data_IF_513254112015
#
_entry.id   IF_513254112015
#
_cell.length_a   1.000
_cell.length_b   1.000
_cell.length_c   1.000
_cell.angle_alpha   90.00
_cell.angle_beta   90.00
_cell.angle_gamma   90.00
#
_symmetry.space_group_name_H-M   'P 1'
#
loop_
_entity.id
_entity.type
_entity.pdbx_description
1 polymer ?
#
# COMPACT_ATOMS: atom_id res chain seq x y z
N UNK A 1 -37.00 -21.90 -46.54
CA UNK A 1 -36.17 -21.34 -46.17
C UNK A 1 -34.88 -21.84 -45.18
N UNK A 2 -34.38 -23.19 -45.95
CA UNK A 2 -32.96 -23.40 -45.73
C UNK A 2 -32.03 -22.40 -46.20
N UNK A 3 -32.09 -21.55 -46.70
CA UNK A 3 -31.46 -20.76 -47.73
C UNK A 3 -31.63 -19.00 -46.91
N UNK A 4 -32.64 -18.98 -46.38
CA UNK A 4 -33.26 -17.79 -45.94
C UNK A 4 -33.43 -16.65 -47.08
N UNK A 5 -34.24 -17.16 -48.21
CA UNK A 5 -34.77 -16.48 -49.44
C UNK A 5 -35.77 -15.59 -49.26
N UNK A 6 -36.88 -16.37 -48.28
CA UNK A 6 -38.43 -16.18 -48.00
C UNK A 6 -39.33 -16.70 -48.20
N UNK A 7 -39.14 -18.04 -48.85
CA UNK A 7 -40.02 -18.61 -49.27
C UNK A 7 -39.87 -20.56 -48.88
N UNK A 8 -41.20 -20.71 -49.00
CA UNK A 8 -41.33 -22.42 -48.66
C UNK A 8 -41.09 -23.43 -48.97
N UNK A 9 -40.18 -23.32 -50.24
CA UNK A 9 -39.89 -24.46 -51.47
C UNK A 9 -38.46 -24.59 -51.46
N UNK A 10 -38.27 -25.99 -50.72
CA UNK A 10 -37.08 -25.95 -50.27
C UNK A 10 -36.67 -27.78 -51.00
N UNK A 11 -37.05 -28.39 -51.96
CA UNK A 11 -36.29 -29.57 -52.12
C UNK A 11 -34.58 -29.56 -53.31
N UNK A 12 -33.92 -29.94 -52.31
CA UNK A 12 -32.88 -30.38 -53.04
C UNK A 12 -31.76 -29.19 -52.82
N UNK A 13 -31.24 -28.07 -52.40
CA UNK A 13 -30.29 -27.20 -52.45
C UNK A 13 -29.80 -26.98 -51.00
N UNK A 14 -29.11 -28.13 -50.37
CA UNK A 14 -28.08 -27.71 -49.43
C UNK A 14 -26.77 -26.59 -49.76
N UNK A 15 -27.30 -25.31 -49.30
CA UNK A 15 -26.13 -24.27 -49.23
C UNK A 15 -25.72 -24.43 -47.50
N UNK A 16 -24.93 -25.84 -47.60
CA UNK A 16 -24.52 -25.74 -45.56
C UNK A 16 -24.32 -24.07 -45.25
N UNK A 17 -24.84 -23.16 -44.50
CA UNK A 17 -24.21 -22.26 -43.86
C UNK A 17 -22.61 -21.84 -44.02
N UNK A 18 -22.19 -21.22 -44.93
CA UNK A 18 -21.14 -20.85 -44.88
C UNK A 18 -20.25 -20.57 -43.68
N UNK A 19 -19.21 -21.19 -42.78
CA UNK A 19 -19.28 -21.08 -41.50
C UNK A 19 -18.41 -19.73 -41.36
N UNK A 20 -19.50 -18.71 -41.68
CA UNK A 20 -19.07 -17.19 -42.50
C UNK A 20 -18.93 -16.17 -41.33
N UNK A 21 -18.53 -16.64 -39.95
CA UNK A 21 -17.88 -15.75 -38.65
C UNK A 21 -16.43 -15.26 -38.90
N UNK A 22 -16.24 -14.97 -40.36
CA UNK A 22 -14.42 -14.86 -40.53
C UNK A 22 -14.10 -13.75 -39.24
N UNK A 23 -12.98 -13.66 -38.78
CA UNK A 23 -12.17 -13.40 -37.73
C UNK A 23 -12.38 -11.92 -37.79
N UNK A 24 -12.11 -11.45 -36.60
CA UNK A 24 -10.84 -11.23 -35.24
C UNK A 24 -11.45 -11.85 -34.18
N UNK A 25 -12.53 -13.11 -34.57
CA UNK A 25 -12.94 -13.62 -33.22
C UNK A 25 -11.89 -15.53 -33.54
N UNK A 26 -10.47 -16.01 -33.91
CA UNK A 26 -9.91 -16.84 -33.86
C UNK A 26 -10.61 -17.52 -32.20
N UNK A 27 -10.74 -19.20 -32.57
CA UNK A 27 -11.03 -20.04 -31.87
C UNK A 27 -9.64 -20.77 -31.91
N UNK A 28 -8.32 -21.23 -30.81
CA UNK A 28 -7.94 -22.39 -30.68
C UNK A 28 -9.12 -23.85 -30.77
N UNK A 29 -8.56 -24.59 -31.53
CA UNK A 29 -9.56 -25.98 -31.65
C UNK A 29 -9.30 -26.17 -30.41
N UNK A 30 -10.85 -27.02 -30.36
CA UNK A 30 -10.89 -28.01 -28.64
C UNK A 30 -9.82 -29.12 -28.55
N UNK A 31 -9.52 -29.45 -30.11
CA UNK A 31 -8.48 -30.47 -29.64
C UNK A 31 -8.17 -30.62 -31.24
N UNK A 32 -6.70 -30.91 -31.48
CA UNK A 32 -5.82 -31.47 -32.70
C UNK A 32 -4.75 -32.59 -32.20
N UNK A 33 -3.33 -32.96 -32.95
CA UNK A 33 -3.37 -33.90 -32.87
C UNK A 33 -2.04 -34.21 -31.97
N UNK A 34 -2.08 -33.15 -30.93
CA UNK A 34 -0.73 -32.76 -29.82
C UNK A 34 -2.17 -32.52 -28.68
N UNK A 35 -3.40 -32.57 -28.53
CA UNK A 35 -4.13 -32.11 -27.93
C UNK A 35 -5.72 -33.28 -27.52
N UNK A 36 -5.20 -34.18 -26.90
CA UNK A 36 -6.59 -35.51 -27.42
C UNK A 36 -7.95 -34.77 -26.75
N UNK A 37 -9.08 -35.14 -26.88
CA UNK A 37 -10.48 -34.87 -25.87
C UNK A 37 -10.48 -35.64 -24.97
N UNK A 38 -10.78 -34.74 -24.07
CA UNK A 38 -11.39 -35.66 -22.92
C UNK A 38 -12.15 -36.77 -22.87
N UNK A 39 -12.03 -37.92 -22.24
CA UNK A 39 -12.94 -38.80 -21.46
C UNK A 39 -12.84 -39.95 -22.72
N UNK A 40 -12.32 -40.06 -23.56
CA UNK A 40 -12.21 -41.01 -24.64
C UNK A 40 -12.91 -40.63 -25.98
N UNK A 41 -13.26 -39.03 -25.95
CA UNK A 41 -14.10 -38.69 -27.41
C UNK A 41 -13.13 -38.31 -28.65
N UNK A 42 -13.79 -38.58 -29.71
CA UNK A 42 -13.16 -38.22 -31.22
C UNK A 42 -12.79 -37.26 -31.22
N UNK A 43 -11.58 -36.65 -31.84
CA UNK A 43 -11.51 -35.32 -32.32
C UNK A 43 -11.68 -35.06 -33.92
N UNK A 44 -13.25 -34.17 -34.03
CA UNK A 44 -13.34 -34.21 -35.68
C UNK A 44 -13.71 -32.36 -35.72
N UNK A 45 -12.92 -32.69 -36.85
CA UNK A 45 -12.64 -30.54 -37.47
C UNK A 45 -12.24 -29.87 -36.40
N UNK A 46 -11.53 -30.22 -34.95
CA UNK A 46 -10.90 -29.19 -34.01
C UNK A 46 -12.08 -29.25 -32.55
N UNK A 47 -13.05 -30.29 -32.91
CA UNK A 47 -14.21 -30.31 -31.42
C UNK A 47 -14.58 -32.05 -31.49
N UNK A 48 -14.61 -31.94 -30.03
CA UNK A 48 -14.34 -33.26 -29.66
C UNK A 48 -16.34 -34.14 -29.49
N UNK A 49 -15.87 -35.20 -30.34
CA UNK A 49 -17.42 -35.64 -30.11
C UNK A 49 -16.95 -37.50 -29.86
N UNK A 50 -17.95 -37.98 -29.49
CA UNK A 50 -18.23 -39.10 -28.84
C UNK A 50 -17.94 -40.69 -29.43
N UNK A 51 -17.47 -41.49 -29.50
CA UNK A 51 -16.91 -42.55 -30.56
C UNK A 51 -18.12 -43.43 -31.52
N UNK A 52 -19.34 -43.43 -30.85
CA UNK A 52 -20.37 -44.18 -31.47
C UNK A 52 -21.46 -43.10 -32.36
N UNK A 53 -20.93 -41.50 -32.56
CA UNK A 53 -21.37 -41.04 -33.81
C UNK A 53 -23.34 -40.74 -33.20
N UNK A 54 -23.64 -40.44 -32.17
CA UNK A 54 -24.70 -39.80 -31.89
C UNK A 54 -24.56 -38.95 -30.36
N UNK A 55 -25.76 -38.19 -30.44
CA UNK A 55 -25.78 -37.41 -29.01
C UNK A 55 -26.48 -37.39 -28.01
N UNK A 56 -26.06 -37.64 -26.97
CA UNK A 56 -26.54 -38.51 -25.46
C UNK A 56 -26.27 -36.82 -24.77
N UNK A 57 -27.33 -36.42 -24.35
CA UNK A 57 -27.54 -34.98 -23.46
C UNK A 57 -28.10 -34.10 -24.00
N UNK A 58 -28.57 -33.94 -24.82
CA UNK A 58 -29.11 -32.31 -25.13
C UNK A 58 -30.64 -32.34 -25.79
N UNK A 59 -31.43 -32.91 -24.39
CA UNK A 59 -32.74 -32.51 -24.48
C UNK A 59 -33.06 -31.73 -24.00
N UNK A 60 -33.86 -30.47 -24.15
CA UNK A 60 -34.21 -30.00 -22.89
C UNK A 60 -35.61 -29.23 -23.29
N UNK A 61 -36.82 -28.63 -22.58
CA UNK A 61 -37.61 -28.03 -22.37
C UNK A 61 -38.01 -26.48 -22.12
N UNK A 62 -37.15 -26.39 -21.67
CA UNK A 62 -36.75 -24.37 -21.67
C UNK A 62 -35.34 -24.14 -21.31
N UNK A 63 -35.23 -22.81 -22.07
CA UNK A 63 -33.88 -22.01 -21.83
C UNK A 63 -33.47 -22.13 -20.30
N UNK A 64 -33.55 -22.32 -19.42
CA UNK A 64 -33.47 -22.62 -18.09
C UNK A 64 -32.61 -23.40 -17.77
N UNK A 65 -33.31 -24.66 -18.35
CA UNK A 65 -32.62 -26.22 -18.27
C UNK A 65 -31.01 -26.09 -19.10
N UNK A 66 -31.54 -25.62 -20.13
CA UNK A 66 -29.90 -25.54 -20.58
C UNK A 66 -28.99 -24.35 -20.18
N UNK A 67 -29.54 -23.28 -19.50
CA UNK A 67 -28.42 -22.86 -18.63
C UNK A 67 -27.83 -22.88 -17.56
N UNK A 68 -28.70 -24.37 -16.97
CA UNK A 68 -28.26 -24.41 -15.03
C UNK A 68 -27.31 -25.56 -15.69
N UNK A 69 -27.04 -25.77 -16.82
CA UNK A 69 -26.28 -27.23 -16.94
C UNK A 69 -24.96 -26.72 -17.50
N UNK A 70 -25.25 -25.86 -18.93
CA UNK A 70 -23.94 -24.80 -19.93
C UNK A 70 -24.61 -23.34 -19.58
N UNK A 71 -23.56 -22.53 -18.81
CA UNK A 71 -24.03 -21.18 -19.10
C UNK A 71 -23.83 -20.89 -20.37
N UNK A 72 -24.57 -20.56 -20.76
CA UNK A 72 -24.45 -19.28 -22.30
C UNK A 72 -25.31 -20.34 -23.90
N UNK A 73 -26.10 -21.18 -22.92
CA UNK A 73 -26.74 -22.53 -24.21
C UNK A 73 -28.14 -22.42 -24.09
N UNK A 74 -28.75 -21.95 -25.50
CA UNK A 74 -30.31 -22.05 -25.45
C UNK A 74 -30.93 -23.23 -25.95
N UNK A 75 -32.28 -23.09 -25.43
CA UNK A 75 -32.89 -24.52 -25.98
C UNK A 75 -33.90 -24.36 -27.07
N UNK A 76 -33.04 -25.23 -28.36
CA UNK A 76 -33.67 -24.52 -29.69
C UNK A 76 -34.49 -25.85 -30.23
N UNK A 77 -35.53 -25.86 -30.84
CA UNK A 77 -36.05 -26.59 -31.32
C UNK A 77 -35.56 -27.76 -32.66
N UNK A 78 -34.70 -28.80 -32.57
CA UNK A 78 -34.15 -28.66 -33.57
C UNK A 78 -34.67 -30.62 -34.21
N UNK A 79 -34.35 -30.97 -35.63
CA UNK A 79 -35.13 -31.98 -36.37
C UNK A 79 -34.34 -33.38 -36.31
N UNK A 80 -34.70 -34.14 -36.11
CA UNK A 80 -34.44 -35.70 -35.83
C UNK A 80 -34.63 -36.37 -36.80
N UNK A 81 -33.76 -37.43 -37.23
CA UNK A 81 -34.07 -38.53 -38.32
C UNK A 81 -34.43 -39.51 -36.94
N UNK A 82 -35.74 -40.26 -37.34
CA UNK A 82 -35.92 -41.52 -36.95
C UNK A 82 -36.29 -42.92 -37.61
N UNK A 83 -36.70 -43.45 -37.61
CA UNK A 83 -36.69 -45.08 -38.34
C UNK A 83 -38.01 -44.61 -39.13
N UNK A 84 -39.02 -44.17 -38.75
CA UNK A 84 -39.99 -43.91 -39.32
C UNK A 84 -40.85 -42.33 -39.69
N UNK A 85 -39.54 -41.39 -39.89
CA UNK A 85 -39.93 -40.25 -39.89
C UNK A 85 -39.00 -39.06 -39.63
N UNK A 86 -39.68 -37.88 -39.19
CA UNK A 86 -38.99 -36.74 -38.90
C UNK A 86 -39.77 -36.42 -37.60
N UNK A 87 -38.77 -36.14 -36.19
CA UNK A 87 -39.43 -35.50 -35.31
C UNK A 87 -38.70 -34.60 -34.47
N UNK A 88 -39.47 -33.37 -33.95
CA UNK A 88 -39.28 -32.30 -33.71
C UNK A 88 -38.70 -32.47 -32.23
N UNK A 89 -37.25 -32.43 -31.64
CA UNK A 89 -36.61 -32.56 -30.19
C UNK A 89 -36.06 -31.11 -29.70
N UNK A 90 -36.25 -30.54 -28.99
CA UNK A 90 -35.69 -29.61 -28.15
C UNK A 90 -34.58 -29.74 -27.88
N UNK A 91 -33.29 -29.00 -28.18
CA UNK A 91 -31.99 -29.35 -28.13
C UNK A 91 -31.18 -28.56 -27.26
N UNK A 92 -30.24 -28.46 -26.12
CA UNK A 92 -29.37 -27.38 -25.76
C UNK A 92 -28.21 -27.22 -26.88
N UNK A 93 -28.14 -25.92 -27.18
CA UNK A 93 -27.50 -25.33 -28.49
C UNK A 93 -26.48 -24.45 -27.77
N UNK A 94 -25.31 -23.71 -27.99
CA UNK A 94 -24.22 -22.63 -27.53
C UNK A 94 -25.26 -21.20 -28.37
N UNK A 95 -25.38 -20.42 -27.49
CA UNK A 95 -26.08 -19.25 -28.33
C UNK A 95 -24.89 -18.45 -28.75
N UNK A 96 -24.01 -18.69 -28.70
CA UNK A 96 -22.79 -17.82 -28.95
C UNK A 96 -22.12 -17.53 -30.52
N UNK A 97 -22.93 -18.82 -31.32
CA UNK A 97 -22.47 -18.87 -32.77
C UNK A 97 -23.24 -19.30 -33.76
N UNK A 98 -24.68 -18.95 -33.76
CA UNK A 98 -25.77 -19.25 -34.17
C UNK A 98 -26.66 -18.63 -35.17
N UNK A 99 -25.91 -18.65 -36.73
CA UNK A 99 -26.91 -17.69 -37.72
C UNK A 99 -28.38 -18.11 -37.53
N UNK A 100 -29.53 -17.22 -37.01
CA UNK A 100 -30.69 -17.03 -37.32
C UNK A 100 -31.65 -16.76 -38.21
N UNK A 101 -32.33 -17.43 -38.98
CA UNK A 101 -33.26 -16.64 -40.41
C UNK A 101 -34.16 -15.72 -40.07
N UNK A 102 -33.79 -14.69 -40.86
CA UNK A 102 -34.81 -13.28 -40.76
C UNK A 102 -35.22 -13.28 -41.75
N UNK A 103 -35.68 -14.15 -42.57
CA UNK A 103 -36.73 -14.33 -43.77
C UNK A 103 -36.03 -13.30 -45.17
N UNK A 104 -36.46 -12.80 -45.50
CA UNK A 104 -35.80 -12.18 -46.85
C UNK A 104 -34.58 -11.67 -46.76
N UNK A 105 -34.28 -10.74 -45.81
CA UNK A 105 -33.51 -10.07 -44.71
C UNK A 105 -31.99 -11.13 -44.65
N UNK A 106 -31.85 -12.38 -45.09
CA UNK A 106 -31.14 -13.43 -44.82
C UNK A 106 -31.01 -13.95 -43.47
N UNK A 107 -29.57 -13.99 -42.78
CA UNK A 107 -29.28 -14.66 -41.65
C UNK A 107 -28.68 -13.53 -40.74
N UNK A 108 -29.38 -13.58 -39.62
CA UNK A 108 -28.81 -13.00 -38.93
C UNK A 108 -28.59 -13.35 -37.29
N UNK A 109 -27.20 -12.64 -36.65
CA UNK A 109 -26.81 -13.15 -35.43
C UNK A 109 -27.76 -12.61 -34.11
N UNK A 110 -27.41 -13.60 -33.57
CA UNK A 110 -28.23 -12.73 -31.81
C UNK A 110 -27.86 -12.24 -30.57
N UNK A 111 -27.53 -10.97 -31.17
CA UNK A 111 -26.76 -10.06 -30.12
C UNK A 111 -27.95 -9.55 -28.60
N UNK A 112 -27.45 -9.98 -27.23
CA UNK A 112 -27.85 -9.60 -26.27
C UNK A 112 -27.79 -7.35 -26.47
N UNK A 113 -28.47 -6.82 -25.96
CA UNK A 113 -28.80 -5.91 -26.28
C UNK A 113 -27.63 -4.46 -25.74
N UNK A 114 -26.90 -5.43 -24.68
CA UNK A 114 -25.88 -4.97 -24.18
C UNK A 114 -24.29 -5.30 -24.92
N UNK A 115 -24.19 -5.53 -26.09
CA UNK A 115 -22.91 -6.11 -27.18
C UNK A 115 -22.75 -4.89 -27.69
N UNK A 116 -21.42 -4.46 -27.82
CA UNK A 116 -20.92 -3.97 -28.96
C UNK A 116 -19.81 -4.95 -29.30
N UNK A 117 -19.11 -4.35 -30.97
CA UNK A 117 -18.12 -5.02 -31.50
C UNK A 117 -17.02 -4.33 -31.47
N UNK A 118 -16.07 -5.01 -30.62
CA UNK A 118 -14.73 -4.57 -30.60
C UNK A 118 -13.52 -5.58 -29.59
N UNK A 119 -12.40 -5.19 -29.59
CA UNK A 119 -11.48 -5.99 -28.44
C UNK A 119 -11.61 -5.47 -27.39
N UNK A 120 -11.65 -6.70 -26.36
CA UNK A 120 -12.14 -6.50 -24.60
C UNK A 120 -10.89 -6.19 -23.96
N UNK A 121 -9.58 -6.51 -24.11
CA UNK A 121 -9.09 -6.04 -24.10
C UNK A 121 -8.39 -4.96 -23.93
N UNK A 122 -8.49 -3.70 -24.62
CA UNK A 122 -8.73 -2.80 -24.82
C UNK A 122 -9.60 -1.40 -24.43
N UNK A 123 -10.68 -2.16 -23.90
CA UNK A 123 -12.15 -1.70 -23.32
C UNK A 123 -12.81 -2.22 -22.45
N UNK A 124 -12.65 -1.50 -21.30
CA UNK A 124 -13.55 -1.39 -20.45
C UNK A 124 -14.50 -0.37 -20.39
N UNK A 125 -15.52 -0.84 -20.60
CA UNK A 125 -16.29 0.01 -21.28
C UNK A 125 -18.13 0.21 -20.78
N UNK A 126 -18.13 -1.44 -19.60
CA UNK A 126 -19.33 -2.15 -19.01
C UNK A 126 -20.02 -2.58 -20.29
N UNK A 127 -19.25 -3.25 -21.69
CA UNK A 127 -20.28 -3.84 -22.29
C UNK A 127 -19.13 -4.90 -22.76
N UNK A 128 -20.18 -5.84 -23.28
CA UNK A 128 -19.50 -7.43 -23.67
C UNK A 128 -19.30 -6.88 -25.33
N UNK A 129 -17.55 -6.95 -25.97
CA UNK A 129 -17.36 -6.66 -27.02
C UNK A 129 -17.08 -7.70 -27.53
N UNK A 130 -16.37 -8.83 -27.03
CA UNK A 130 -16.20 -10.28 -27.64
C UNK A 130 -17.33 -11.53 -27.47
N UNK A 131 -18.58 -10.59 -27.17
CA UNK A 131 -19.71 -11.68 -26.77
C UNK A 131 -19.99 -12.81 -26.14
N UNK A 132 -19.02 -12.77 -25.76
CA UNK A 132 -18.84 -14.61 -24.56
C UNK A 132 -20.02 -14.57 -23.75
N UNK A 133 -20.42 -13.02 -22.96
CA UNK A 133 -21.68 -13.27 -21.98
C UNK A 133 -20.79 -13.08 -20.87
N UNK A 134 -20.23 -12.00 -20.58
CA UNK A 134 -19.27 -11.54 -19.74
C UNK A 134 -19.28 -9.77 -20.29
N UNK A 135 -18.55 -9.47 -19.17
CA UNK A 135 -18.19 -7.97 -19.51
C UNK A 135 -16.93 -7.48 -18.47
N UNK A 136 -16.11 -6.68 -19.71
CA UNK A 136 -15.12 -6.20 -19.20
C UNK A 136 -14.08 -7.47 -18.11
N UNK A 137 -14.25 -8.85 -18.20
CA UNK A 137 -13.59 -10.10 -18.06
C UNK A 137 -12.12 -9.61 -18.47
N UNK A 138 -11.30 -9.27 -19.63
CA UNK A 138 -9.97 -9.19 -19.50
C UNK A 138 -9.47 -8.19 -18.65
N UNK A 139 -10.16 -7.16 -18.03
CA UNK A 139 -10.11 -6.62 -16.73
C UNK A 139 -10.83 -6.74 -15.72
N UNK A 140 -11.05 -8.15 -15.25
CA UNK A 140 -11.67 -9.03 -14.20
C UNK A 140 -10.63 -8.91 -12.72
N UNK A 141 -9.56 -8.84 -13.20
CA UNK A 141 -8.22 -9.74 -12.57
C UNK A 141 -8.29 -8.23 -11.42
N UNK A 142 -8.39 -6.81 -12.38
CA UNK A 142 -8.24 -5.32 -11.45
C UNK A 142 -9.32 -4.85 -10.99
N UNK A 143 -10.49 -5.17 -11.35
CA UNK A 143 -11.99 -4.53 -11.28
C UNK A 143 -12.61 -5.50 -9.70
N UNK A 144 -12.60 -6.63 -10.00
CA UNK A 144 -12.94 -7.76 -9.05
C UNK A 144 -11.84 -8.17 -8.34
N UNK A 145 -12.31 -8.68 -6.62
CA UNK A 145 -11.68 -9.27 -5.47
C UNK A 145 -10.94 -11.09 -6.61
N UNK A 146 -10.07 -11.39 -6.09
CA UNK A 146 -9.50 -12.73 -6.63
C UNK A 146 -10.63 -13.58 -6.21
N UNK A 147 -11.58 -13.83 -5.59
CA UNK A 147 -13.00 -14.63 -5.49
C UNK A 147 -13.94 -14.07 -6.86
N UNK A 148 -13.81 -13.02 -7.38
CA UNK A 148 -14.61 -12.38 -8.99
C UNK A 148 -16.59 -11.93 -7.77
N UNK A 149 -16.21 -11.60 -6.43
CA UNK A 149 -17.46 -11.83 -5.98
C UNK A 149 -17.64 -10.28 -5.70
N UNK A 150 -16.96 -9.44 -5.63
CA UNK A 150 -17.33 -8.35 -5.35
C UNK A 150 -16.03 -6.99 -6.17
N UNK A 151 -16.07 -5.64 -6.46
CA UNK A 151 -15.16 -4.59 -6.63
C UNK A 151 -14.00 -4.78 -5.66
N UNK A 152 -12.97 -4.73 -6.52
CA UNK A 152 -11.75 -4.53 -5.68
C UNK A 152 -11.17 -3.41 -4.96
N UNK A 153 -11.34 -3.46 -3.95
CA UNK A 153 -10.82 -2.42 -3.22
C UNK A 153 -9.73 -1.71 -3.47
N UNK A 154 -9.73 -0.67 -3.83
CA UNK A 154 -8.31 0.95 -3.92
C UNK A 154 -8.22 1.95 -2.84
N UNK A 155 -7.30 2.42 -3.26
CA UNK A 155 -7.16 4.05 -2.13
C UNK A 155 -7.04 4.81 -3.17
N UNK A 156 -7.30 6.15 -3.01
CA UNK A 156 -7.00 7.10 -3.73
C UNK A 156 -6.87 8.61 -2.79
N UNK A 157 -5.87 9.28 -3.05
CA UNK A 157 -4.85 10.02 -1.92
C UNK A 157 -3.93 9.81 -1.20
N UNK A 158 -3.05 11.09 -0.21
CA UNK A 158 -2.05 10.72 0.24
C UNK A 158 -2.28 10.86 1.89
N UNK A 159 -1.92 10.94 2.85
CA UNK A 159 -2.10 11.28 4.28
C UNK A 159 -3.48 11.21 4.86
N UNK A 160 -3.96 12.47 5.35
CA UNK A 160 -5.24 12.72 5.55
C UNK A 160 -6.22 12.63 4.47
N UNK A 161 -5.97 12.92 3.26
CA UNK A 161 -6.64 13.03 2.36
C UNK A 161 -7.23 11.22 1.67
N UNK A 162 -6.33 10.39 2.49
CA UNK A 162 -6.86 9.34 1.66
C UNK A 162 -7.86 8.75 1.90
N UNK A 163 -8.76 8.62 0.18
CA UNK A 163 -10.13 7.79 0.78
C UNK A 163 -10.22 6.34 0.63
N UNK A 164 -11.02 5.19 0.42
CA UNK A 164 -11.18 4.03 0.16
C UNK A 164 -11.57 4.34 -0.79
N UNK A 165 -11.82 3.57 -1.62
CA UNK A 165 -12.71 3.42 -3.08
C UNK A 165 -13.08 1.74 -3.51
N UNK A 166 -13.69 1.66 -4.69
CA UNK A 166 -13.17 0.60 -5.96
C UNK A 166 -13.06 0.65 -7.27
N UNK A 167 -12.05 -0.30 -7.61
CA UNK A 167 -11.71 0.11 -8.68
C UNK A 167 -12.71 0.25 -9.50
N UNK A 168 -13.06 0.75 -11.04
CA UNK A 168 -13.90 1.01 -12.09
C UNK A 168 -12.96 1.17 -12.75
N UNK A 169 -13.42 1.36 -14.26
CA UNK A 169 -13.76 1.76 -15.03
C UNK A 169 -13.61 2.98 -15.36
N UNK A 170 -11.67 3.55 -16.37
CA UNK A 170 -12.30 4.80 -16.36
C UNK A 170 -12.78 5.58 -17.64
N UNK A 171 -13.26 6.57 -17.09
CA UNK A 171 -14.23 7.39 -18.41
C UNK A 171 -13.84 7.36 -19.87
N UNK A 172 -12.62 7.01 -20.31
CA UNK A 172 -12.70 6.77 -21.54
C UNK A 172 -12.61 5.16 -21.84
N UNK A 173 -12.98 4.61 -21.24
CA UNK A 173 -12.69 3.35 -21.36
C UNK A 173 -11.73 2.23 -21.58
N UNK A 174 -10.57 2.73 -21.25
CA UNK A 174 -9.37 2.37 -21.74
C UNK A 174 -8.29 1.83 -20.71
N UNK A 175 -8.90 2.11 -19.06
CA UNK A 175 -7.84 1.86 -18.26
C UNK A 175 -8.58 1.55 -16.37
N UNK A 176 -8.23 0.70 -16.08
CA UNK A 176 -9.31 0.98 -14.51
C UNK A 176 -8.82 2.37 -13.53
N UNK A 177 -9.80 3.05 -12.77
CA UNK A 177 -9.05 3.72 -12.09
C UNK A 177 -9.85 3.64 -10.76
N UNK A 178 -9.42 4.15 -9.52
CA UNK A 178 -10.64 4.35 -8.25
C UNK A 178 -11.69 5.11 -8.22
N UNK A 179 -12.50 4.63 -8.09
CA UNK A 179 -13.75 5.19 -8.15
C UNK A 179 -13.88 6.24 -6.77
N UNK A 180 -12.97 6.95 -5.91
CA UNK A 180 -12.87 7.72 -5.26
C UNK A 180 -12.57 8.70 -5.80
N UNK A 181 -13.06 10.02 -4.83
CA UNK A 181 -11.93 11.54 -4.82
C UNK A 181 -11.53 11.64 -3.94
N UNK A 182 -10.22 11.67 -4.06
CA UNK A 182 -9.48 12.36 -2.71
C UNK A 182 -10.12 13.27 -1.58
N UNK A 183 -9.59 13.11 -0.28
CA UNK A 183 -10.12 14.35 1.13
C UNK A 183 -9.51 15.72 0.18
N UNK A 184 -10.24 16.36 0.86
CA UNK A 184 -9.83 17.98 1.62
C UNK A 184 -8.52 17.66 1.99
N UNK A 185 -7.54 18.42 2.08
CA UNK A 185 -6.34 18.68 3.23
C UNK A 185 -7.68 18.92 4.58
N UNK A 186 -6.66 18.16 6.06
CA UNK A 186 -7.20 18.58 7.43
C UNK A 186 -6.82 19.75 8.16
N UNK A 187 -5.54 20.07 7.26
CA UNK A 187 -4.46 20.93 7.83
C UNK A 187 -3.76 21.67 7.41
N UNK A 188 -2.68 22.35 7.80
CA UNK A 188 -1.07 22.57 7.83
C UNK A 188 -0.80 21.22 8.93
N UNK A 189 0.42 20.74 8.32
CA UNK A 189 1.18 20.05 8.69
C UNK A 189 2.17 20.76 10.44
N UNK A 190 1.48 20.87 11.23
CA UNK A 190 1.52 21.85 11.77
C UNK A 190 1.75 21.46 14.19
N UNK A 191 1.20 19.85 13.78
CA UNK A 191 1.00 18.75 14.67
C UNK A 191 2.43 18.16 14.88
N UNK A 192 2.98 17.97 14.25
CA UNK A 192 4.04 17.02 14.62
C UNK A 192 3.48 15.35 15.23
N UNK A 193 2.63 15.30 14.05
CA UNK A 193 2.05 14.07 14.99
C UNK A 193 2.16 12.35 13.81
N UNK A 194 2.60 12.43 12.68
CA UNK A 194 3.19 11.84 11.48
C UNK A 194 1.75 11.35 10.34
N UNK A 195 1.05 12.41 10.33
CA UNK A 195 0.14 12.59 9.78
C UNK A 195 0.37 13.78 8.40
N UNK A 196 -0.06 13.62 7.04
CA UNK A 196 0.21 14.84 6.13
C UNK A 196 -1.20 15.03 5.96
N UNK A 197 -1.23 16.41 6.99
CA UNK A 197 -2.36 16.89 6.78
C UNK A 197 -2.77 17.75 5.60
N UNK A 198 -1.60 17.87 4.82
CA UNK A 198 -1.93 19.58 3.64
C UNK A 198 -1.54 18.52 2.18
N UNK A 199 -1.27 16.75 2.45
CA UNK A 199 -1.47 16.02 1.34
C UNK A 199 -0.58 16.42 0.57
N UNK A 200 0.36 16.92 0.27
CA UNK A 200 1.55 17.06 -0.26
C UNK A 200 2.48 16.21 -0.25
N UNK A 201 2.39 15.08 0.37
CA UNK A 201 3.33 13.73 0.33
C UNK A 201 4.89 13.96 1.75
N UNK A 202 4.39 14.93 2.17
CA UNK A 202 5.58 15.08 3.29
C UNK A 202 4.81 15.32 4.74
N UNK A 203 5.44 14.57 6.06
CA UNK A 203 4.58 14.44 7.44
C UNK A 203 5.52 15.89 7.82
N UNK A 204 4.98 16.35 8.84
CA UNK A 204 4.81 17.56 9.28
C UNK A 204 5.45 18.87 9.43
N UNK A 205 6.12 18.96 8.19
CA UNK A 205 6.82 20.24 7.76
C UNK A 205 6.63 21.57 7.79
N UNK A 206 5.60 21.86 8.41
CA UNK A 206 4.73 23.16 8.60
C UNK A 206 5.22 22.91 10.59
N UNK A 207 5.79 21.60 11.06
CA UNK A 207 5.94 21.83 12.51
C UNK A 207 7.22 23.11 12.91
N UNK A 208 6.51 24.21 14.26
CA UNK A 208 7.32 24.94 14.15
C UNK A 208 8.11 24.46 15.61
N UNK A 209 9.05 23.80 15.50
CA UNK A 209 9.98 23.02 16.27
C UNK A 209 10.82 24.16 17.14
N UNK A 210 10.34 23.72 18.13
CA UNK A 210 11.07 24.76 19.57
C UNK A 210 12.66 24.80 20.07
N UNK A 211 12.90 25.88 19.38
CA UNK A 211 14.78 26.13 18.90
C UNK A 211 15.43 27.08 20.32
N UNK A 212 16.48 26.65 21.16
CA UNK A 212 16.92 27.13 22.11
C UNK A 212 18.52 28.20 21.33
N UNK A 213 18.38 29.20 21.23
CA UNK A 213 19.45 29.94 20.90
C UNK A 213 20.73 29.70 21.34
N UNK A 214 21.83 29.51 20.78
CA UNK A 214 23.06 29.02 21.16
C UNK A 214 24.09 30.25 21.49
N UNK A 215 24.78 31.04 22.15
CA UNK A 215 26.01 31.81 22.43
C UNK A 215 26.70 31.47 21.07
N UNK A 216 26.56 32.24 20.09
CA UNK A 216 27.90 32.84 18.79
C UNK A 216 27.44 32.37 17.71
N UNK A 217 26.09 31.89 17.45
CA UNK A 217 25.32 31.33 15.94
C UNK A 217 24.28 30.21 16.18
N UNK A 218 23.80 29.92 15.26
CA UNK A 218 22.79 28.98 15.69
C UNK A 218 21.67 28.72 16.85
N UNK A 219 20.90 27.39 16.73
CA UNK A 219 20.37 26.94 17.86
C UNK A 219 20.00 25.58 17.97
N UNK A 220 19.52 25.04 18.92
CA UNK A 220 19.56 23.66 19.18
C UNK A 220 18.07 23.27 19.67
N UNK A 221 17.40 22.07 19.21
CA UNK A 221 16.30 21.71 19.82
C UNK A 221 15.86 21.61 21.30
N UNK A 222 14.79 22.57 21.78
CA UNK A 222 14.65 22.46 23.07
C UNK A 222 14.78 20.96 23.87
N UNK A 223 14.32 19.80 23.25
CA UNK A 223 13.97 18.79 23.69
C UNK A 223 14.61 17.48 23.06
N UNK A 224 15.39 16.26 23.58
CA UNK A 224 15.66 15.39 22.51
C UNK A 224 14.65 15.30 21.57
N UNK A 225 15.06 14.75 20.40
CA UNK A 225 14.47 14.29 18.94
C UNK A 225 13.43 13.19 19.48
N UNK A 226 12.02 13.13 19.60
CA UNK A 226 10.85 12.48 19.17
C UNK A 226 9.96 12.13 17.86
N UNK A 227 10.00 10.51 17.12
CA UNK A 227 9.28 10.74 16.61
C UNK A 227 8.06 11.20 16.88
N UNK A 228 7.42 11.72 15.50
CA UNK A 228 6.10 12.23 15.19
C UNK A 228 5.08 11.83 16.27
N UNK A 229 4.80 10.70 15.82
CA UNK A 229 3.99 10.04 16.58
C UNK A 229 3.90 9.55 18.35
N UNK A 230 5.41 10.07 18.72
CA UNK A 230 5.56 10.10 20.12
C UNK A 230 4.60 10.14 21.18
N UNK A 231 4.37 10.13 22.09
CA UNK A 231 3.40 10.02 23.29
C UNK A 231 4.62 9.95 24.74
N UNK A 232 3.41 10.05 25.34
CA UNK A 232 4.41 10.03 26.94
C UNK A 232 4.68 8.65 27.24
N UNK A 233 4.02 7.83 26.75
CA UNK A 233 3.94 6.05 27.00
C UNK A 233 4.43 5.49 26.01
N UNK A 234 4.81 5.89 24.78
CA UNK A 234 5.15 5.48 23.64
C UNK A 234 5.84 6.14 22.88
N UNK A 235 7.08 5.81 21.97
CA UNK A 235 8.33 6.45 21.17
C UNK A 235 7.73 6.46 20.08
N UNK A 236 6.47 6.44 19.36
CA UNK A 236 6.23 6.06 18.20
C UNK A 236 6.61 5.04 17.64
N UNK A 237 5.71 4.64 16.38
CA UNK A 237 6.33 3.32 15.27
C UNK A 237 6.86 4.23 14.44
N UNK A 238 7.01 3.55 13.05
CA UNK A 238 7.57 3.77 12.26
C UNK A 238 6.16 2.94 11.45
N UNK A 239 5.03 3.93 10.36
CA UNK A 239 4.17 3.60 10.06
C UNK A 239 3.81 2.52 8.80
N UNK A 240 5.18 2.32 7.96
CA UNK A 240 5.82 1.28 7.28
C UNK A 240 6.76 0.49 7.52
N UNK A 241 6.61 -0.29 8.38
CA UNK A 241 7.87 -1.09 9.21
C UNK A 241 8.30 -2.49 7.73
N UNK A 242 7.85 -2.82 6.81
CA UNK A 242 8.12 -3.63 5.66
C UNK A 242 8.50 -2.72 4.08
N UNK A 243 8.53 -2.06 4.27
CA UNK A 243 9.25 -1.26 2.58
C UNK A 243 10.82 -1.55 2.78
N UNK A 244 11.13 -2.13 1.72
CA UNK A 244 12.46 -2.05 1.73
C UNK A 244 13.46 -1.40 0.93
N UNK A 245 12.72 -0.09 1.47
CA UNK A 245 13.25 1.14 0.97
C UNK A 245 14.31 1.44 1.98
N UNK A 246 15.47 1.15 2.43
CA UNK A 246 16.49 2.01 3.38
C UNK A 246 17.20 2.73 3.09
N UNK A 247 16.16 4.29 2.89
CA UNK A 247 16.48 5.26 2.51
C UNK A 247 15.83 6.89 2.97
N UNK A 248 14.39 6.20 3.46
CA UNK A 248 13.76 7.38 3.79
C UNK A 248 13.35 7.03 5.47
N UNK A 249 13.67 6.93 6.53
CA UNK A 249 12.77 7.33 7.88
C UNK A 249 11.37 8.29 7.22
N UNK A 250 10.35 7.51 7.65
CA UNK A 250 9.26 7.97 7.28
C UNK A 250 8.69 9.28 7.98
N UNK A 251 9.86 9.72 9.00
CA UNK A 251 9.26 10.90 9.93
C UNK A 251 10.69 11.81 9.90
N UNK A 252 10.32 13.03 9.52
CA UNK A 252 11.20 14.48 10.49
C UNK A 252 11.40 13.76 11.94
N UNK A 253 12.88 14.40 12.51
CA UNK A 253 12.52 14.29 13.93
C UNK A 253 12.16 15.85 14.59
N UNK A 254 11.32 15.79 15.54
CA UNK A 254 10.11 16.70 16.13
C UNK A 254 10.94 16.77 17.94
N UNK A 255 11.41 18.08 17.92
CA UNK A 255 11.12 18.35 19.50
C UNK A 255 10.12 18.80 19.93
N UNK A 256 9.68 17.81 20.74
CA UNK A 256 7.91 17.94 21.81
C UNK A 256 8.76 18.04 22.85
N UNK A 257 7.65 18.41 23.83
CA UNK A 257 7.86 18.14 25.36
C UNK A 257 6.73 17.09 25.39
N UNK A 258 6.91 16.52 26.81
CA UNK A 258 6.00 15.47 27.54
C UNK A 258 5.98 14.39 26.42
N UNK A 259 7.00 13.76 25.26
CA UNK A 259 6.73 12.46 24.61
C UNK A 259 8.25 11.72 24.62
N UNK A 260 8.25 10.11 24.90
CA UNK A 260 8.95 9.54 24.68
C UNK A 260 10.22 10.32 23.68
N UNK A 261 11.59 10.19 24.09
CA UNK A 261 12.14 10.70 23.06
C UNK A 261 13.28 9.08 22.26
N UNK A 262 13.27 9.58 21.29
CA UNK A 262 13.73 8.75 19.89
C UNK A 262 15.14 7.88 20.10
N UNK A 263 14.81 6.65 20.79
CA UNK A 263 16.03 6.29 21.78
C UNK A 263 16.29 4.89 19.90
N UNK A 264 17.41 4.17 20.38
CA UNK A 264 17.48 3.04 19.52
C UNK A 264 17.74 3.38 18.21
N UNK A 265 18.82 4.34 18.00
CA UNK A 265 18.73 4.61 16.67
C UNK A 265 19.97 5.07 16.28
N UNK A 266 20.70 4.28 15.20
CA UNK A 266 22.24 5.12 14.45
C UNK A 266 22.54 6.13 14.70
N UNK A 267 23.90 6.41 13.74
CA UNK A 267 23.84 7.61 13.36
C UNK A 267 23.46 8.05 12.23
N UNK A 268 23.39 7.39 11.45
CA UNK A 268 23.05 7.74 9.78
C UNK A 268 21.11 7.82 9.93
N UNK A 269 20.67 7.14 10.74
CA UNK A 269 19.31 7.68 11.15
C UNK A 269 18.90 9.27 11.37
N UNK A 270 19.88 9.04 12.81
CA UNK A 270 19.63 10.55 13.51
C UNK A 270 20.24 11.67 12.50
N UNK A 271 21.08 11.74 11.73
CA UNK A 271 21.21 12.71 10.81
C UNK A 271 19.99 12.69 9.76
N UNK A 272 19.91 11.90 9.04
CA UNK A 272 18.28 11.97 8.21
C UNK A 272 17.34 12.11 8.99
N UNK A 273 17.26 11.88 9.85
CA UNK A 273 16.06 12.81 10.73
C UNK A 273 15.42 13.95 10.62
N UNK A 274 17.18 14.54 11.27
CA UNK A 274 17.69 15.85 11.20
C UNK A 274 16.95 16.83 10.51
N UNK A 275 17.97 16.38 8.89
CA UNK A 275 17.68 16.72 7.67
C UNK A 275 16.18 16.88 7.00
N UNK A 276 15.32 15.66 7.04
CA UNK A 276 14.11 15.86 6.70
C UNK A 276 13.06 16.78 7.57
N UNK A 277 14.00 17.10 8.88
CA UNK A 277 13.00 18.23 9.44
C UNK A 277 13.48 19.36 9.22
N UNK A 278 14.67 19.71 8.12
CA UNK A 278 15.66 20.78 8.01
C UNK A 278 16.27 21.44 8.50
N UNK A 279 16.95 20.30 9.45
CA UNK A 279 17.98 20.95 10.22
C UNK A 279 18.88 19.91 10.29
N UNK A 280 20.00 19.79 10.97
CA UNK A 280 21.05 18.83 11.09
C UNK A 280 21.44 17.99 12.63
N UNK A 281 22.16 17.29 12.73
CA UNK A 281 22.67 16.90 14.12
C UNK A 281 23.62 18.14 14.53
N UNK A 282 23.36 17.83 15.65
CA UNK A 282 24.33 19.18 16.73
C UNK A 282 26.05 18.71 16.22
N UNK A 283 26.64 19.82 16.23
CA UNK A 283 28.33 19.74 16.15
C UNK A 283 28.19 19.51 18.24
N UNK A 284 29.26 18.61 18.19
CA UNK A 284 30.09 18.55 20.05
C UNK A 284 30.09 19.67 20.24
N UNK A 285 30.67 20.94 20.01
CA UNK A 285 30.64 22.08 20.08
C UNK A 285 29.68 22.97 20.83
N UNK A 286 28.44 22.76 19.60
CA UNK A 286 27.11 23.28 19.86
C UNK A 286 26.53 22.90 21.13
N UNK A 287 26.57 21.00 21.18
CA UNK A 287 26.17 20.61 21.91
C UNK A 287 26.42 20.92 23.67
N UNK A 288 27.80 20.73 24.12
CA UNK A 288 28.07 21.00 25.05
C UNK A 288 28.12 22.75 25.40
N UNK A 289 27.86 23.65 24.42
CA UNK A 289 27.83 24.89 24.80
C UNK A 289 26.47 25.01 25.04
N UNK A 290 25.36 24.31 24.74
CA UNK A 290 23.45 24.45 25.26
C UNK A 290 24.10 23.85 26.87
N UNK A 291 24.47 22.52 26.41
CA UNK A 291 24.49 22.15 28.26
C UNK A 291 25.54 22.96 29.67
N UNK A 292 26.73 23.46 29.20
CA UNK A 292 27.32 24.30 30.07
C UNK A 292 27.01 25.69 29.46
N UNK A 293 26.73 26.49 28.71
CA UNK A 293 26.57 27.80 28.70
C UNK A 293 28.17 28.40 28.30
N UNK A 294 27.98 29.44 27.93
CA UNK A 294 28.92 30.52 28.46
C UNK A 294 30.10 30.07 29.40
N UNK A 295 29.54 29.59 30.66
CA UNK A 295 30.90 29.53 31.41
C UNK A 295 31.14 28.21 31.54
N UNK A 296 31.09 27.51 30.36
CA UNK A 296 31.05 25.41 30.43
C UNK A 296 31.26 25.03 31.69
N UNK A 297 29.97 25.21 32.48
CA UNK A 297 29.50 24.45 33.69
C UNK A 297 29.55 22.99 33.37
N UNK A 298 29.67 22.05 34.40
CA UNK A 298 30.04 20.89 34.63
C UNK A 298 28.72 20.00 34.17
N UNK A 299 27.52 20.64 34.57
CA UNK A 299 26.18 20.26 34.27
C UNK A 299 25.26 21.33 34.02
N UNK A 300 24.35 21.05 32.95
CA UNK A 300 23.37 21.85 32.80
C UNK A 300 22.85 22.94 33.77
N UNK A 301 22.69 22.50 35.21
CA UNK A 301 22.02 23.04 36.35
C UNK A 301 23.62 24.09 37.10
N UNK A 302 24.78 23.79 36.86
CA UNK A 302 26.28 24.01 37.76
C UNK A 302 27.63 23.29 37.89
N UNK A 303 27.85 23.89 38.79
CA UNK A 303 29.25 22.79 38.69
C UNK A 303 29.34 21.62 39.57
N UNK A 304 28.56 21.61 40.16
CA UNK A 304 28.27 20.57 41.09
C UNK A 304 27.27 19.38 40.69
N UNK A 305 27.77 17.58 40.40
CA UNK A 305 26.90 16.86 40.39
C UNK A 305 25.62 16.93 41.48
N UNK A 306 24.01 17.12 40.87
CA UNK A 306 23.02 16.56 41.96
C UNK A 306 22.51 15.07 41.33
N UNK A 307 22.12 14.13 42.04
CA UNK A 307 22.20 12.84 41.80
C UNK A 307 20.09 12.83 41.35
N UNK A 308 19.75 13.86 41.57
CA UNK A 308 18.40 14.24 41.86
C UNK A 308 17.82 15.02 40.65
N UNK A 309 18.58 15.77 39.97
CA UNK A 309 18.51 17.06 38.83
C UNK A 309 17.87 16.05 37.70
N UNK A 310 19.21 15.73 36.98
CA UNK A 310 19.11 15.15 35.61
C UNK A 310 19.10 13.53 35.94
N UNK A 311 17.88 12.96 34.80
CA UNK A 311 17.81 11.76 34.76
C UNK A 311 19.23 10.70 34.31
N UNK A 312 19.59 10.20 35.38
CA UNK A 312 21.50 9.60 35.15
C UNK A 312 20.92 7.93 36.42
N UNK A 313 21.48 7.09 36.35
CA UNK A 313 21.27 6.08 36.75
C UNK A 313 21.55 6.17 38.46
N UNK A 314 21.40 6.98 39.29
CA UNK A 314 21.21 7.43 40.72
C UNK A 314 19.70 8.39 40.95
N UNK A 315 19.30 8.62 39.75
CA UNK A 315 17.56 9.36 39.48
C UNK A 315 16.23 8.26 39.83
N UNK A 316 15.73 8.61 40.49
CA UNK A 316 14.40 7.78 40.54
C UNK A 316 12.86 7.91 39.81
N UNK A 317 13.08 7.58 38.78
CA UNK A 317 11.66 7.80 38.10
C UNK A 317 10.22 7.86 38.52
N UNK A 318 10.33 6.72 39.76
CA UNK A 318 9.17 6.37 40.86
C UNK A 318 9.96 6.17 42.36
N UNK A 319 9.76 7.19 42.84
CA UNK A 319 10.31 7.14 44.34
C UNK A 319 9.05 6.41 44.68
N UNK A 320 8.15 6.01 44.92
CA UNK A 320 6.94 5.53 45.33
C UNK A 320 7.55 3.55 45.31
N UNK A 321 8.33 3.15 44.09
CA UNK A 321 9.17 2.04 44.25
C UNK A 321 9.83 1.81 44.50
N UNK A 322 10.29 0.53 45.53
CA UNK A 322 11.40 -0.21 45.61
C UNK A 322 12.53 -0.14 44.87
N UNK A 323 13.67 0.54 44.94
CA UNK A 323 15.00 0.79 44.39
C UNK A 323 15.17 1.76 43.46
N UNK A 324 16.49 1.84 42.78
CA UNK A 324 16.50 2.63 41.56
C UNK A 324 16.12 2.36 40.46
N UNK A 325 14.88 3.14 39.60
CA UNK A 325 14.49 2.80 37.92
C UNK A 325 15.33 3.55 37.19
N UNK A 326 15.92 2.67 36.13
CA UNK A 326 16.46 2.92 35.36
C UNK A 326 15.99 2.89 34.12
N UNK A 327 14.97 4.24 33.28
CA UNK A 327 14.04 4.10 32.89
C UNK A 327 14.00 5.30 32.07
N UNK A 328 13.83 5.50 30.31
CA UNK A 328 13.65 6.88 29.88
C UNK A 328 12.69 7.44 30.45
N UNK A 329 12.54 8.90 30.63
CA UNK A 329 11.29 9.42 30.91
C UNK A 329 11.08 10.60 29.59
N UNK A 330 9.67 10.94 29.57
CA UNK A 330 9.00 11.90 28.82
C UNK A 330 10.01 13.49 28.67
N UNK A 331 10.69 13.69 27.46
CA UNK A 331 11.52 14.62 27.27
C UNK A 331 10.68 16.47 27.96
N UNK A 332 11.55 17.08 29.03
CA UNK A 332 11.05 17.89 29.63
C UNK A 332 10.57 17.39 30.65
N UNK A 333 10.76 16.50 31.23
CA UNK A 333 10.00 15.77 32.54
C UNK A 333 10.57 16.30 33.92
N UNK A 334 12.53 16.04 33.31
CA UNK A 334 12.84 16.41 34.34
C UNK A 334 13.41 17.93 34.98
N UNK A 335 12.03 18.85 34.74
CA UNK A 335 12.02 20.62 34.89
C UNK A 335 13.29 21.35 35.11
N UNK A 336 14.40 20.48 36.22
CA UNK A 336 16.06 21.30 36.21
C UNK A 336 16.69 20.71 35.75
N UNK A 337 16.56 19.35 34.62
CA UNK A 337 17.80 19.10 34.31
C UNK A 337 17.55 20.47 32.77
N UNK A 338 17.70 21.53 32.89
CA UNK A 338 17.58 22.50 31.95
C UNK A 338 18.84 23.52 31.90
N UNK A 339 19.10 23.82 31.12
CA UNK A 339 20.12 25.04 31.14
C UNK A 339 19.31 26.18 29.89
N UNK A 340 18.57 27.24 29.91
CA UNK A 340 17.93 28.25 28.83
C UNK A 340 16.93 28.20 28.06
N UNK A 341 16.30 26.88 28.65
CA UNK A 341 15.22 26.15 27.61
C UNK A 341 15.59 24.82 26.86
N UNK A 342 16.87 24.22 26.98
CA UNK A 342 17.48 23.36 26.60
C UNK A 342 17.38 22.54 27.59
N UNK A 343 16.30 21.40 27.48
CA UNK A 343 16.11 20.24 28.68
C UNK A 343 16.80 18.85 28.37
N UNK A 344 17.09 18.20 29.31
CA UNK A 344 17.93 16.82 29.26
C UNK A 344 19.22 16.88 28.70
N UNK A 345 19.89 17.54 28.44
CA UNK A 345 21.07 17.59 27.71
C UNK A 345 22.09 16.93 29.20
N UNK A 346 21.71 16.38 29.69
CA UNK A 346 22.41 15.33 30.90
C UNK A 346 21.58 14.29 31.31
N UNK A 347 22.11 13.18 31.03
CA UNK A 347 21.21 11.98 31.36
C UNK A 347 19.98 11.95 30.29
N UNK A 348 18.64 11.06 31.16
CA UNK A 348 17.90 10.61 29.73
C UNK A 348 18.53 9.67 28.55
N UNK A 349 18.71 10.22 27.79
CA UNK A 349 19.24 9.87 26.65
C UNK A 349 20.53 10.28 26.40
N UNK A 350 22.21 9.62 26.18
CA UNK A 350 22.99 9.60 25.35
C UNK A 350 22.86 10.29 24.00
N UNK A 351 22.99 11.26 23.60
CA UNK A 351 22.94 11.89 22.08
C UNK A 351 24.01 11.53 20.91
N UNK A 352 23.67 11.16 19.65
CA UNK A 352 24.65 11.43 18.46
C UNK A 352 24.92 13.05 18.37
N UNK A 353 26.12 13.40 18.23
CA UNK A 353 27.03 14.21 17.46
C UNK A 353 27.60 13.99 16.38
N UNK A 354 27.41 15.26 15.64
CA UNK A 354 28.15 15.17 14.30
C UNK A 354 29.33 15.82 14.77
N UNK A 355 30.12 14.61 15.34
CA UNK A 355 32.16 14.66 15.70
C UNK A 355 32.74 13.30 15.51
N UNK A 356 33.62 13.21 14.54
CA UNK A 356 33.95 12.04 14.24
C UNK A 356 35.70 11.92 14.69
N UNK A 357 35.76 10.62 14.93
CA UNK A 357 37.22 10.66 15.49
C UNK A 357 37.67 9.37 15.02
N UNK A 358 37.96 9.37 13.59
CA UNK A 358 38.12 8.20 12.91
C UNK A 358 37.21 7.44 12.71
N UNK A 359 37.24 5.79 12.47
CA UNK A 359 36.05 5.31 12.19
C UNK A 359 34.56 5.71 13.32
N UNK A 360 34.90 6.19 14.70
CA UNK A 360 33.98 6.26 15.50
C UNK A 360 33.19 8.03 15.55
N UNK A 361 32.35 7.39 16.38
CA UNK A 361 31.67 9.18 16.54
C UNK A 361 31.57 9.27 18.02
N UNK A 362 31.27 10.39 18.43
CA UNK A 362 31.22 10.59 19.67
C UNK A 362 29.81 11.03 19.97
N UNK A 363 29.17 10.63 21.40
CA UNK A 363 28.33 10.61 21.88
C UNK A 363 28.60 11.17 23.13
N UNK A 364 27.04 12.08 23.57
CA UNK A 364 27.18 13.40 24.26
C UNK A 364 26.41 12.83 25.31
N UNK A 365 26.28 13.60 26.71
CA UNK A 365 24.99 13.70 27.74
C UNK A 365 25.01 12.60 28.96
N UNK A 366 25.72 11.35 28.59
CA UNK A 366 25.19 10.46 28.97
C UNK A 366 23.81 10.14 29.36
N UNK A 367 22.72 8.56 29.96
CA UNK A 367 21.83 8.42 29.64
C UNK A 367 21.52 7.88 31.33
N UNK A 368 20.14 7.64 31.11
CA UNK A 368 19.27 7.01 32.35
C UNK A 368 20.23 5.74 33.31
N UNK A 369 21.18 5.04 32.31
CA UNK A 369 21.91 4.13 33.10
C UNK A 369 23.09 4.52 33.03
N UNK A 370 23.49 5.43 33.43
CA UNK A 370 24.89 6.40 33.58
C UNK A 370 25.14 6.29 34.95
N UNK A 371 25.68 5.45 36.12
CA UNK A 371 26.21 5.70 37.44
C UNK A 371 27.47 6.19 37.91
N UNK A 372 27.92 7.63 36.41
CA UNK A 372 29.50 7.75 36.83
C UNK A 372 28.81 8.92 37.02
N UNK A 373 29.21 10.11 37.95
CA UNK A 373 28.64 11.68 37.60
C UNK A 373 29.32 12.27 36.67
N UNK A 374 30.68 11.83 36.32
CA UNK A 374 31.28 12.34 34.90
C UNK A 374 30.80 11.89 33.56
N UNK A 375 29.95 10.42 33.92
CA UNK A 375 29.43 10.08 32.34
C UNK A 375 27.99 11.12 31.86
N UNK A 376 27.75 11.84 32.53
CA UNK A 376 26.65 13.04 32.62
C UNK A 376 26.96 14.06 32.25
N UNK A 377 28.46 14.50 32.43
CA UNK A 377 28.68 15.99 32.37
C UNK A 377 28.86 17.19 31.24
N UNK A 378 28.62 17.91 30.97
CA UNK A 378 28.40 18.86 29.69
C UNK A 378 30.01 18.43 28.72
N UNK A 379 30.91 18.66 29.42
CA UNK A 379 32.30 18.38 28.96
C UNK A 379 33.05 17.39 28.42
N UNK A 380 32.04 15.56 28.63
CA UNK A 380 32.75 14.58 28.45
C UNK A 380 32.41 14.49 26.70
N UNK A 381 33.76 13.84 26.10
CA UNK A 381 34.18 13.87 24.89
C UNK A 381 34.37 12.20 24.55
N UNK A 382 35.17 11.39 25.67
CA UNK A 382 35.87 10.16 25.31
C UNK A 382 34.61 9.49 25.09
N UNK A 383 33.21 9.18 24.87
CA UNK A 383 32.29 8.69 24.95
C UNK A 383 32.15 8.16 23.31
N UNK A 384 32.53 7.42 22.56
CA UNK A 384 32.78 7.16 21.33
C UNK A 384 31.66 5.61 21.12
N UNK A 385 31.09 5.49 19.73
CA UNK A 385 30.60 4.71 18.88
C UNK A 385 31.04 4.22 17.78
N UNK A 386 31.06 3.00 17.20
CA UNK A 386 30.81 2.89 15.65
C UNK A 386 29.39 3.76 15.04
N UNK A 387 29.45 4.16 13.78
CA UNK A 387 28.42 4.84 13.64
C UNK A 387 26.86 3.69 13.45
N UNK A 388 27.05 2.58 13.27
CA UNK A 388 25.88 1.26 12.93
C UNK A 388 25.81 1.05 14.71
N UNK A 389 26.02 1.41 15.40
CA UNK A 389 25.44 1.20 17.63
C UNK A 389 24.38 1.60 17.34
N UNK A 390 23.52 0.88 17.77
CA UNK A 390 21.95 1.44 18.63
C UNK A 390 21.66 0.77 19.70
N UNK A 391 21.44 1.61 20.73
CA UNK A 391 21.09 1.08 22.19
C UNK A 391 20.05 2.10 22.84
N UNK A 392 19.08 1.13 23.69
CA UNK A 392 17.87 1.75 24.55
C UNK A 392 18.38 3.19 24.86
N UNK A 393 18.97 3.42 25.07
CA UNK A 393 19.74 4.93 25.57
C UNK A 393 20.65 6.01 24.95
N UNK A 394 20.67 5.28 23.79
CA UNK A 394 21.20 6.60 22.86
C UNK A 394 19.74 7.12 21.73
N UNK A 395 19.91 8.26 21.64
CA UNK A 395 18.92 8.89 20.97
C UNK A 395 20.08 10.62 19.90
N UNK A 396 19.22 11.63 19.82
CA UNK A 396 19.86 12.52 19.36
C UNK A 396 18.98 13.89 19.29
N UNK A 397 19.31 14.92 18.92
CA UNK A 397 18.54 16.25 18.84
C UNK A 397 19.26 16.96 17.66
N UNK A 398 18.61 17.99 17.04
CA UNK A 398 18.92 18.59 15.65
C UNK A 398 19.66 20.17 16.32
N UNK A 399 20.03 20.67 15.89
CA UNK A 399 20.46 21.95 15.35
C UNK A 399 20.22 22.45 13.91
N UNK A 400 20.20 23.97 14.21
CA UNK A 400 19.95 25.13 13.12
C UNK A 400 21.32 25.56 13.18
N UNK A 401 21.74 26.69 12.18
CA UNK A 401 22.81 27.26 11.87
C UNK A 401 22.46 29.17 11.99
#
# INVERSE_FOLDING_TARGET
DDDCDGRADEAEDRVDPVDGCGELGVCAPECDADTPCPDGDLCAAGVCVAENGGPSGRVCDTDADCQARHPGYACVATVRRVDDGFQTQRTCVPRLRTPMCDGAAGYRCARPPAWQFGNERDRCDALDNDCDGRTDEDFADRLLTDDREAPRPCAVGQGACQRQGVTACSADGRATTCAATPGDPAGADDQCDGVDDDCDGRLDEAWPDPLVPLPGGGAIFAFEASRPGATADAPGVDPDPNDDIPALIEGRACAKPDVLPWADVDFATAAQACEAAGYRLCTAAEWALACGGAQREAYPYGPAYDALICNGGAYDVDPATRGVQDAVLPTGAALQCERAGAYDLSGNLKEWVDAFEGPLVQVRGGGYRSNIPSALACGLADDLKVPEFRHPSLGFRCCAD
#
